data_IF_982751418399
#
_entry.id   IF_982751418399
#
_cell.length_a   1.000
_cell.length_b   1.000
_cell.length_c   1.000
_cell.angle_alpha   90.00
_cell.angle_beta   90.00
_cell.angle_gamma   90.00
#
_symmetry.space_group_name_H-M   'P 1'
#
loop_
_entity.id
_entity.type
_entity.pdbx_description
1 polymer ?
#
# COMPACT_ATOMS: atom_id res chain seq x y z
N UNK A 1 52.30 36.56 -31.47
CA UNK A 1 50.80 36.02 -30.53
C UNK A 1 49.84 34.71 -31.22
N UNK A 2 49.42 35.10 -32.03
CA UNK A 2 48.28 35.07 -32.79
C UNK A 2 48.67 33.02 -33.05
N UNK A 3 49.42 32.16 -33.16
CA UNK A 3 49.76 30.96 -33.30
C UNK A 3 49.68 30.64 -31.67
N UNK A 4 49.69 31.07 -30.34
CA UNK A 4 49.05 30.66 -29.25
C UNK A 4 48.20 30.59 -28.90
N UNK A 5 47.24 31.64 -29.51
CA UNK A 5 45.88 32.17 -29.17
C UNK A 5 44.92 30.73 -30.48
N UNK A 6 45.13 30.44 -31.37
CA UNK A 6 44.41 29.85 -32.71
C UNK A 6 45.19 27.83 -31.55
N UNK A 7 45.88 27.71 -30.89
CA UNK A 7 46.58 26.50 -30.24
C UNK A 7 45.43 26.03 -28.77
N UNK A 8 45.17 27.21 -28.00
CA UNK A 8 44.47 27.52 -27.10
C UNK A 8 42.91 27.51 -27.07
N UNK A 9 42.40 28.17 -28.43
CA UNK A 9 41.22 27.75 -28.81
C UNK A 9 40.67 26.33 -29.29
N UNK A 10 41.91 25.73 -30.27
CA UNK A 10 41.08 24.38 -30.66
C UNK A 10 41.10 23.26 -29.67
N UNK A 11 42.05 23.61 -28.44
CA UNK A 11 42.49 22.61 -27.65
C UNK A 11 41.50 22.71 -26.36
N UNK A 12 41.01 23.96 -26.53
CA UNK A 12 39.43 24.60 -25.71
C UNK A 12 38.09 23.98 -26.35
N UNK A 13 38.01 23.89 -27.81
CA UNK A 13 36.96 23.24 -28.74
C UNK A 13 37.09 21.62 -28.68
N UNK A 14 38.16 21.15 -28.13
CA UNK A 14 38.49 19.82 -28.10
C UNK A 14 37.88 19.10 -26.80
N UNK A 15 38.18 20.22 -25.61
CA UNK A 15 37.73 19.59 -24.00
C UNK A 15 36.44 20.21 -24.00
N UNK A 16 35.58 20.83 -24.85
CA UNK A 16 34.08 21.45 -24.75
C UNK A 16 33.35 20.19 -25.50
N UNK A 17 33.74 19.23 -26.66
CA UNK A 17 32.99 18.13 -27.03
C UNK A 17 33.66 16.97 -26.51
N UNK A 18 34.38 16.49 -25.91
CA UNK A 18 34.64 15.63 -25.12
C UNK A 18 34.08 15.41 -23.44
N UNK A 19 33.59 16.72 -23.14
CA UNK A 19 33.14 16.85 -21.60
C UNK A 19 31.91 16.45 -21.64
N UNK A 20 31.22 15.93 -22.35
CA UNK A 20 29.49 15.22 -22.48
C UNK A 20 29.48 14.25 -23.22
N UNK A 21 30.18 13.06 -22.58
CA UNK A 21 30.29 11.60 -22.77
C UNK A 21 29.48 11.39 -21.77
N UNK A 22 27.89 11.05 -21.82
CA UNK A 22 27.26 10.54 -20.78
C UNK A 22 27.28 8.78 -20.95
N UNK A 23 28.06 8.23 -20.18
CA UNK A 23 28.48 6.68 -20.68
C UNK A 23 26.86 5.88 -20.20
N UNK A 24 25.99 6.30 -21.20
CA UNK A 24 24.98 5.45 -21.52
C UNK A 24 25.04 4.11 -21.56
N UNK A 25 24.86 3.02 -20.26
CA UNK A 25 24.85 0.99 -20.80
C UNK A 25 23.99 0.96 -21.37
N UNK A 26 24.32 0.91 -22.71
CA UNK A 26 22.68 0.15 -23.45
C UNK A 26 23.19 -1.75 -23.68
N UNK A 27 22.31 -2.82 -23.33
CA UNK A 27 21.77 -3.92 -23.36
C UNK A 27 21.68 -4.25 -24.67
N UNK A 28 22.25 -4.60 -25.23
CA UNK A 28 21.66 -4.78 -26.64
C UNK A 28 21.18 -6.41 -27.32
N UNK A 29 19.84 -7.11 -26.85
CA UNK A 29 19.28 -8.79 -27.06
C UNK A 29 19.10 -8.90 -28.65
N UNK A 30 20.29 -9.91 -28.75
CA UNK A 30 19.47 -9.80 -30.48
C UNK A 30 19.35 -11.70 -30.08
N UNK A 31 17.88 -11.67 -31.29
CA UNK A 31 17.76 -13.09 -31.50
C UNK A 31 18.01 -13.35 -33.00
N UNK A 32 18.28 -14.79 -33.13
CA UNK A 32 18.78 -15.37 -34.39
C UNK A 32 17.47 -15.76 -34.92
N UNK A 33 17.27 -15.45 -36.67
CA UNK A 33 16.21 -16.62 -37.41
C UNK A 33 16.88 -16.99 -38.66
N UNK A 34 16.51 -18.02 -38.95
CA UNK A 34 15.64 -19.44 -37.94
C UNK A 34 16.28 -19.52 -37.24
N UNK A 35 15.41 -19.54 -35.97
CA UNK A 35 16.23 -20.18 -34.55
C UNK A 35 17.19 -21.38 -34.31
N UNK A 36 17.68 -21.76 -34.37
CA UNK A 36 18.89 -23.15 -34.70
C UNK A 36 18.38 -24.08 -33.71
N UNK A 37 17.56 -23.58 -32.66
CA UNK A 37 16.95 -24.38 -31.40
C UNK A 37 15.37 -24.37 -30.96
N UNK A 38 14.50 -24.64 -31.79
CA UNK A 38 13.74 -23.81 -31.22
C UNK A 38 12.47 -22.94 -31.06
N UNK A 39 11.47 -22.38 -30.49
CA UNK A 39 11.21 -21.21 -30.78
C UNK A 39 11.32 -20.62 -28.72
N UNK A 40 11.84 -19.62 -28.97
CA UNK A 40 12.34 -18.77 -27.80
C UNK A 40 10.64 -18.48 -27.04
N UNK A 41 10.15 -18.75 -26.41
CA UNK A 41 8.70 -18.84 -26.02
C UNK A 41 8.51 -17.38 -25.01
N UNK A 42 9.12 -17.15 -24.29
CA UNK A 42 9.45 -16.01 -23.49
C UNK A 42 11.21 -15.77 -22.52
N UNK A 43 11.54 -14.54 -22.36
CA UNK A 43 12.54 -14.05 -22.03
C UNK A 43 12.35 -14.25 -20.38
N UNK A 44 13.36 -14.77 -19.67
CA UNK A 44 13.63 -14.63 -17.99
C UNK A 44 14.27 -14.49 -17.47
N UNK A 45 14.16 -13.68 -16.81
CA UNK A 45 15.11 -12.92 -15.77
C UNK A 45 15.15 -13.89 -14.54
N UNK A 46 16.51 -14.05 -14.02
CA UNK A 46 16.70 -14.64 -12.81
C UNK A 46 16.25 -14.24 -11.75
N UNK A 47 15.97 -13.04 -11.64
CA UNK A 47 16.21 -11.60 -10.79
C UNK A 47 16.00 -10.40 -11.37
N UNK A 48 14.15 -10.72 -11.45
CA UNK A 48 13.68 -9.43 -12.29
C UNK A 48 13.27 -7.61 -11.24
N UNK A 49 14.35 -7.89 -9.71
CA UNK A 49 13.82 -6.97 -9.11
C UNK A 49 15.41 -6.35 -8.87
N UNK A 50 15.08 -4.89 -8.84
CA UNK A 50 15.76 -3.83 -8.14
C UNK A 50 16.70 -3.98 -6.99
N UNK A 51 17.65 -4.13 -6.64
CA UNK A 51 18.40 -3.95 -5.46
C UNK A 51 18.93 -3.11 -4.51
N UNK A 52 17.72 -1.77 -4.37
CA UNK A 52 18.70 -1.33 -3.19
C UNK A 52 19.00 -2.10 -2.34
N UNK A 53 20.39 -2.08 -1.90
CA UNK A 53 20.67 -3.03 -0.98
C UNK A 53 20.17 -3.36 0.92
N UNK A 54 18.93 -3.62 0.86
CA UNK A 54 18.40 -4.56 1.99
C UNK A 54 16.85 -4.91 2.06
N UNK A 55 16.32 -5.03 0.87
CA UNK A 55 14.93 -5.50 0.77
C UNK A 55 14.82 -6.52 -0.04
N UNK A 56 14.87 -7.51 -0.16
CA UNK A 56 14.73 -8.73 -1.42
C UNK A 56 12.90 -8.65 -1.75
N UNK A 57 12.91 -7.20 -2.54
CA UNK A 57 11.17 -7.19 -2.58
C UNK A 57 10.84 -6.78 -4.16
N UNK A 58 10.04 -7.49 -5.17
CA UNK A 58 9.59 -7.06 -6.35
C UNK A 58 9.14 -5.78 -6.55
N UNK A 59 9.56 -4.79 -7.11
CA UNK A 59 8.80 -3.54 -6.67
C UNK A 59 8.25 -3.08 -8.23
N UNK A 60 6.93 -3.83 -7.83
CA UNK A 60 5.99 -3.27 -9.29
C UNK A 60 5.59 -1.85 -9.00
N UNK A 61 6.09 -1.07 -9.74
CA UNK A 61 5.99 0.74 -9.65
C UNK A 61 4.76 0.64 -11.03
N UNK A 62 3.70 1.14 -10.45
CA UNK A 62 2.70 1.75 -11.08
C UNK A 62 3.11 2.98 -12.02
N UNK A 63 3.47 3.28 -13.38
CA UNK A 63 4.16 3.99 -14.11
C UNK A 63 3.64 5.51 -14.02
N UNK A 64 2.71 5.70 -13.46
CA UNK A 64 2.25 6.94 -13.62
C UNK A 64 2.03 7.90 -12.78
N UNK A 65 2.01 8.11 -11.41
CA UNK A 65 2.64 8.95 -10.03
C UNK A 65 3.49 8.51 -9.00
N UNK A 66 4.85 9.37 -8.98
CA UNK A 66 5.60 9.25 -7.95
C UNK A 66 5.18 9.41 -6.88
N UNK A 67 3.63 9.30 -6.25
CA UNK A 67 2.85 9.27 -5.15
C UNK A 67 2.67 8.10 -4.88
N UNK A 68 2.83 6.43 -5.32
CA UNK A 68 2.54 4.95 -4.95
C UNK A 68 3.73 4.82 -4.47
N UNK A 69 3.65 4.26 -2.78
CA UNK A 69 4.46 3.45 -2.56
C UNK A 69 4.35 2.12 -3.00
N UNK A 70 5.71 1.28 -2.92
CA UNK A 70 5.54 -0.30 -3.61
C UNK A 70 4.55 -0.92 -2.99
N UNK A 71 3.53 -1.54 -4.49
CA UNK A 71 2.86 -2.38 -4.33
C UNK A 71 2.61 -3.91 -3.09
N UNK A 72 3.98 -4.24 -3.08
CA UNK A 72 4.50 -5.25 -2.13
C UNK A 72 5.48 -5.48 -1.82
N UNK A 73 5.77 -5.11 -0.64
CA UNK A 73 7.57 -5.35 -0.02
C UNK A 73 7.20 -6.41 0.99
N UNK A 74 8.10 -7.63 0.63
CA UNK A 74 8.59 -8.65 1.62
C UNK A 74 9.48 -8.94 2.10
N UNK A 75 9.37 -8.17 3.59
CA UNK A 75 9.84 -7.47 4.64
C UNK A 75 10.62 -8.79 5.33
N UNK A 76 11.94 -9.62 4.91
CA UNK A 76 12.90 -10.38 5.93
C UNK A 76 12.48 -10.40 7.04
N UNK A 77 12.24 -9.20 8.16
CA UNK A 77 12.28 -8.59 9.38
C UNK A 77 10.73 -9.06 9.99
N UNK A 78 9.38 -9.11 9.29
CA UNK A 78 8.03 -9.55 9.59
C UNK A 78 8.30 -11.19 8.92
N UNK A 79 6.83 -11.87 9.29
CA UNK A 79 6.31 -12.81 8.55
C UNK A 79 5.70 -12.79 7.70
N UNK A 80 5.60 -11.76 6.84
CA UNK A 80 4.50 -11.23 6.01
C UNK A 80 4.74 -9.90 5.14
N UNK A 81 4.04 -10.11 4.15
CA UNK A 81 3.51 -9.58 3.17
C UNK A 81 3.38 -7.88 3.66
N UNK A 82 4.27 -6.77 3.74
CA UNK A 82 3.75 -5.50 3.62
C UNK A 82 3.13 -4.94 2.85
N UNK A 83 1.68 -4.00 3.07
CA UNK A 83 0.90 -3.34 1.90
C UNK A 83 0.86 -1.95 2.95
N UNK A 84 1.55 -1.17 1.82
CA UNK A 84 1.11 0.50 2.37
C UNK A 84 0.84 1.12 1.65
N UNK A 85 0.14 2.40 2.24
CA UNK A 85 0.13 3.72 0.98
C UNK A 85 1.19 4.97 1.93
N UNK A 86 1.39 5.74 0.84
CA UNK A 86 1.87 6.94 1.95
C UNK A 86 1.16 8.23 1.19
N UNK A 87 -0.12 7.79 0.76
CA UNK A 87 -1.23 8.67 1.13
C UNK A 87 -2.10 9.26 2.36
N UNK A 88 -2.77 9.73 2.79
CA UNK A 88 -2.96 10.15 4.01
C UNK A 88 -4.91 10.10 4.17
N UNK A 89 -5.45 10.06 2.90
CA UNK A 89 -6.85 10.47 1.97
C UNK A 89 -7.31 9.42 2.41
N UNK A 90 -8.90 9.15 2.72
CA UNK A 90 -10.06 8.32 3.16
C UNK A 90 -10.29 7.61 1.94
N UNK A 91 -10.40 8.50 0.62
CA UNK A 91 -10.85 7.80 -0.53
C UNK A 91 -9.52 6.64 -1.09
N UNK A 92 -8.80 6.37 -0.75
CA UNK A 92 -7.75 5.29 -0.88
C UNK A 92 -8.12 4.56 0.02
N UNK A 93 -7.68 2.97 -0.41
CA UNK A 93 -7.04 2.06 0.61
C UNK A 93 -6.13 1.15 0.70
N UNK A 94 -5.67 0.82 1.72
CA UNK A 94 -4.43 -0.14 1.66
C UNK A 94 -4.39 -1.33 1.51
N UNK A 95 -5.97 -2.00 1.45
CA UNK A 95 -6.35 -3.46 0.92
C UNK A 95 -7.67 -3.41 1.13
N UNK A 96 -8.25 -3.63 -0.56
CA UNK A 96 -9.45 -4.04 -0.92
C UNK A 96 -9.49 -5.59 -1.29
N UNK A 97 -10.25 -6.66 -0.15
CA UNK A 97 -10.54 -7.87 -0.90
C UNK A 97 -12.13 -8.10 -1.27
N UNK A 98 -12.29 -7.78 -2.85
CA UNK A 98 -13.44 -8.19 -3.44
C UNK A 98 -13.46 -9.41 -4.49
N UNK A 99 -14.69 -9.62 -4.44
CA UNK A 99 -15.42 -11.04 -5.17
C UNK A 99 -16.25 -11.02 -5.81
N UNK A 100 -16.82 -11.43 -6.85
CA UNK A 100 -17.80 -11.92 -7.55
C UNK A 100 -18.24 -11.21 -8.65
N UNK A 101 -19.06 -10.87 -9.50
CA UNK A 101 -19.54 -9.89 -10.71
C UNK A 101 -20.66 -9.14 -10.56
N UNK A 102 -20.86 -7.70 -10.61
CA UNK A 102 -20.00 -7.09 -9.94
C UNK A 102 -19.10 -7.24 -9.11
N UNK A 103 -18.11 -6.89 -8.83
CA UNK A 103 -16.71 -6.89 -8.21
C UNK A 103 -17.27 -6.46 -6.29
N UNK A 104 -17.55 -6.89 -5.94
CA UNK A 104 -17.97 -6.52 -4.32
C UNK A 104 -17.11 -6.78 -3.75
N UNK A 105 -17.04 -5.28 -2.69
CA UNK A 105 -15.87 -5.38 -1.32
C UNK A 105 -15.89 -6.45 -0.45
N UNK A 106 -15.31 -7.33 0.11
CA UNK A 106 -15.87 -7.96 1.35
C UNK A 106 -14.93 -7.83 2.61
N UNK A 107 -13.42 -7.08 2.41
CA UNK A 107 -12.98 -6.59 3.64
C UNK A 107 -11.98 -5.50 2.72
N UNK A 108 -12.29 -4.25 3.56
CA UNK A 108 -11.86 -3.07 3.35
C UNK A 108 -11.24 -2.58 3.82
N UNK A 109 -9.48 -2.13 3.93
CA UNK A 109 -8.78 -1.38 4.79
C UNK A 109 -8.69 0.21 4.17
N UNK A 110 -9.65 1.13 4.34
CA UNK A 110 -9.26 2.50 4.52
C UNK A 110 -7.43 2.35 4.48
N UNK A 111 -7.16 3.64 3.82
CA UNK A 111 -5.90 4.15 4.35
C UNK A 111 -5.91 5.03 5.70
N UNK A 112 -6.33 5.45 6.17
CA UNK A 112 -6.55 6.25 7.54
C UNK A 112 -7.07 5.14 8.65
N UNK A 113 -6.83 4.19 8.49
CA UNK A 113 -7.37 2.78 9.26
C UNK A 113 -8.79 2.66 9.56
N UNK A 114 -9.44 2.92 8.50
CA UNK A 114 -11.15 2.63 9.11
C UNK A 114 -11.24 1.24 8.67
N UNK A 115 -11.42 0.26 8.77
CA UNK A 115 -11.86 -1.09 8.34
C UNK A 115 -13.42 -1.31 8.18
N UNK A 116 -13.64 -1.84 7.02
CA UNK A 116 -15.49 -2.07 6.41
C UNK A 116 -15.29 -3.28 6.33
N UNK A 117 -16.09 -4.67 6.63
CA UNK A 117 -16.57 -5.85 6.34
C UNK A 117 -18.11 -5.52 5.78
N UNK A 118 -17.74 -5.77 4.18
CA UNK A 118 -19.08 -5.47 3.50
C UNK A 118 -19.78 -4.51 3.49
N UNK A 119 -18.58 -3.09 3.60
CA UNK A 119 -18.67 -1.91 3.95
C UNK A 119 -17.33 -0.96 2.93
N UNK A 120 -17.45 -0.59 1.75
CA UNK A 120 -16.59 0.37 1.48
C UNK A 120 -16.64 1.90 2.13
N UNK A 121 -17.51 2.17 2.77
CA UNK A 121 -17.40 3.89 3.25
C UNK A 121 -17.61 3.42 4.96
N UNK A 122 -16.80 3.33 5.84
CA UNK A 122 -16.93 2.98 7.28
C UNK A 122 -17.61 3.99 8.05
N UNK A 123 -18.18 4.44 8.76
CA UNK A 123 -18.80 5.33 9.13
C UNK A 123 -17.57 5.93 10.93
N UNK A 124 -16.79 4.69 11.26
CA UNK A 124 -16.27 3.95 12.19
C UNK A 124 -15.24 3.00 12.21
N UNK A 125 -14.20 3.49 13.29
CA UNK A 125 -12.57 2.69 13.23
C UNK A 125 -13.07 0.92 12.36
N UNK A 126 -14.07 0.25 13.03
CA UNK A 126 -14.82 -0.87 12.74
C UNK A 126 -16.00 -0.85 12.43
N UNK A 127 -16.39 -1.06 10.32
CA UNK A 127 -17.68 -1.20 10.62
C UNK A 127 -17.78 -2.25 9.92
N UNK A 128 -18.97 -3.29 10.27
CA UNK A 128 -19.55 -4.49 9.40
C UNK A 128 -20.85 -3.84 9.36
N UNK A 129 -21.22 -4.08 7.98
CA UNK A 129 -22.43 -4.24 7.04
C UNK A 129 -22.88 -5.48 7.53
N UNK A 130 -22.89 -6.39 8.25
CA UNK A 130 -23.62 -7.85 8.66
C UNK A 130 -23.87 -8.03 10.09
N UNK A 131 -23.66 -9.64 10.46
CA UNK A 131 -24.27 -10.11 11.73
C UNK A 131 -22.41 -10.29 12.25
N UNK A 132 -22.29 -9.90 13.04
CA UNK A 132 -20.29 -10.79 13.90
C UNK A 132 -20.92 -11.91 14.70
N UNK A 133 -20.37 -12.99 14.70
CA UNK A 133 -20.55 -13.97 15.34
C UNK A 133 -19.02 -13.99 16.07
N UNK A 134 -18.87 -13.77 17.69
CA UNK A 134 -17.34 -14.19 18.84
C UNK A 134 -17.77 -14.63 19.60
N UNK A 135 -16.94 -15.62 19.98
CA UNK A 135 -17.16 -15.97 21.46
C UNK A 135 -17.24 -15.05 22.43
N UNK A 136 -16.51 -13.38 22.81
CA UNK A 136 -16.64 -12.70 23.45
C UNK A 136 -16.41 -11.29 22.66
N UNK A 137 -17.47 -10.27 22.97
CA UNK A 137 -17.14 -8.88 22.91
C UNK A 137 -16.26 -8.27 24.18
N UNK A 138 -15.11 -7.67 24.56
CA UNK A 138 -14.55 -6.92 25.13
C UNK A 138 -14.51 -5.42 24.15
N UNK A 139 -15.84 -4.35 25.18
CA UNK A 139 -15.85 -2.90 25.12
C UNK A 139 -15.41 -2.29 26.08
N UNK A 140 -14.30 -1.73 25.76
CA UNK A 140 -13.32 -1.19 26.38
C UNK A 140 -13.72 -0.11 27.40
N UNK A 141 -13.82 0.34 28.04
CA UNK A 141 -14.27 1.36 29.01
C UNK A 141 -13.74 2.29 28.01
N UNK A 142 -14.48 3.57 27.58
CA UNK A 142 -14.04 4.63 27.00
C UNK A 142 -13.69 5.65 28.16
N UNK A 143 -12.33 5.26 29.15
CA UNK A 143 -12.56 5.94 30.16
C UNK A 143 -12.26 7.35 30.16
N UNK A 144 -13.74 8.10 30.73
CA UNK A 144 -13.41 9.52 30.68
C UNK A 144 -12.98 9.37 32.17
N UNK A 145 -12.51 10.63 32.20
CA UNK A 145 -11.22 10.49 33.81
C UNK A 145 -12.42 10.90 34.58
N UNK A 146 -12.84 10.22 35.57
CA UNK A 146 -14.00 10.23 36.35
C UNK A 146 -15.26 9.17 36.93
N UNK A 147 -15.45 8.05 35.40
CA UNK A 147 -16.52 7.50 35.79
C UNK A 147 -15.62 5.91 35.78
N UNK A 148 -15.46 5.67 36.83
CA UNK A 148 -14.76 4.69 37.03
C UNK A 148 -16.03 3.27 36.90
N UNK A 149 -16.05 2.58 35.88
CA UNK A 149 -16.60 1.45 35.89
C UNK A 149 -17.97 1.85 34.94
N UNK A 150 -17.95 2.02 34.24
CA UNK A 150 -19.58 2.96 33.37
C UNK A 150 -19.10 2.43 32.00
N UNK A 151 -19.51 1.30 31.43
CA UNK A 151 -19.29 0.72 30.16
C UNK A 151 -21.06 1.30 29.17
N UNK A 152 -20.84 1.94 28.28
CA UNK A 152 -22.42 1.57 27.72
C UNK A 152 -22.10 1.26 26.59
N UNK A 153 -23.04 0.12 26.39
CA UNK A 153 -23.32 -0.64 25.53
C UNK A 153 -24.31 -0.24 24.35
N UNK A 154 -23.72 0.19 22.86
CA UNK A 154 -25.12 0.83 21.84
C UNK A 154 -25.33 -0.68 21.09
N UNK A 155 -26.61 -0.96 20.75
CA UNK A 155 -27.28 -1.97 19.96
C UNK A 155 -28.34 -1.55 19.52
N UNK A 156 -28.42 -1.91 18.48
CA UNK A 156 -29.84 -2.09 17.33
C UNK A 156 -31.03 -2.87 17.93
N UNK A 157 -31.98 -2.03 18.54
CA UNK A 157 -33.54 -2.62 18.73
C UNK A 157 -34.00 -2.91 17.27
N UNK A 158 -35.18 -3.77 17.30
CA UNK A 158 -35.98 -4.48 15.77
C UNK A 158 -36.42 -3.48 15.22
N UNK A 159 -36.81 -2.17 15.45
CA UNK A 159 -37.10 -0.89 14.34
C UNK A 159 -35.72 -0.23 13.68
N UNK A 160 -34.69 -0.83 13.87
CA UNK A 160 -33.25 -0.19 13.65
C UNK A 160 -33.28 1.04 14.61
N UNK A 161 -33.75 1.58 15.49
CA UNK A 161 -33.53 2.49 16.22
C UNK A 161 -32.04 2.23 17.60
N UNK A 162 -31.12 2.78 17.76
CA UNK A 162 -30.50 2.51 18.61
C UNK A 162 -30.44 2.89 20.17
N UNK A 163 -30.28 1.56 20.67
CA UNK A 163 -30.59 1.25 22.32
C UNK A 163 -28.94 2.00 23.00
N UNK A 164 -29.41 1.41 24.34
CA UNK A 164 -28.05 1.75 24.85
C UNK A 164 -28.31 0.58 26.79
N UNK A 165 -27.55 -0.04 26.78
CA UNK A 165 -27.18 -0.64 28.22
C UNK A 165 -26.15 -0.17 28.37
N UNK A 166 -26.25 0.26 29.99
CA UNK A 166 -25.68 0.79 30.99
C UNK A 166 -25.02 -0.06 31.59
N UNK A 167 -23.84 -0.18 32.17
CA UNK A 167 -23.00 -0.84 33.19
C UNK A 167 -22.11 -0.64 34.15
N UNK A 168 -22.21 -0.41 35.08
CA UNK A 168 -21.45 0.18 36.53
C UNK A 168 -21.26 -1.15 37.07
N UNK A 169 -20.11 -0.94 36.81
CA UNK A 169 -19.36 -2.00 37.69
C UNK A 169 -19.51 -3.34 37.34
N UNK A 170 -19.90 -4.07 36.45
CA UNK A 170 -20.11 -5.37 36.10
C UNK A 170 -21.66 -5.63 35.93
N UNK A 171 -22.55 -4.19 36.78
CA UNK A 171 -24.06 -4.57 36.38
C UNK A 171 -24.37 -3.61 35.74
N UNK A 172 -25.97 -4.30 35.19
CA UNK A 172 -27.03 -3.85 34.21
C UNK A 172 -27.38 -2.92 34.77
N UNK A 173 -27.10 -1.44 34.85
CA UNK A 173 -27.69 -0.40 35.60
C UNK A 173 -29.17 0.22 34.80
N UNK A 174 -29.40 0.40 33.11
CA UNK A 174 -30.08 1.06 32.79
C UNK A 174 -30.04 0.25 31.30
N UNK A 175 -31.25 -0.01 30.86
CA UNK A 175 -31.40 -0.35 29.42
C UNK A 175 -32.22 0.75 28.74
N UNK A 176 -32.13 1.63 28.01
CA UNK A 176 -33.04 2.66 27.37
C UNK A 176 -33.04 2.52 25.65
#
# INVERSE_FOLDING_TARGET
>A
MEKLGRFLGAFLSIMLFMGICSIAEEITLTTYYPAPYGAYNELSVSQAVSTDNTTNALAVSSTDDDTLAPIISASARLNGMLLGSNNATASYYILNVSSGSPLTSRFYVRNDGYVGIGTTSPSVELEVSGTVNATAYSVGNPATPGAAGVTTINYLRPDTSTGTITVINGIVTAIN
#
